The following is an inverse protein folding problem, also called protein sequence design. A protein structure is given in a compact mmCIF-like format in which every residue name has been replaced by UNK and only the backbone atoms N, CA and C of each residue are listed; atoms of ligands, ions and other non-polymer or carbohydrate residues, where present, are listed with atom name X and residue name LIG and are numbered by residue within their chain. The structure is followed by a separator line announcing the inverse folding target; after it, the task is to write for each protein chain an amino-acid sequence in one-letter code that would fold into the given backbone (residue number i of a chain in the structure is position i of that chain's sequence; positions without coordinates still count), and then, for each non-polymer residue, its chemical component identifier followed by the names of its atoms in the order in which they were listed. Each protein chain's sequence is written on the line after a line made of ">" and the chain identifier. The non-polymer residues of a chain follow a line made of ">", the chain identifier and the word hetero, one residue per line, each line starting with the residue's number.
data_IF_604934591034
#
_entry.id   IF_604934591034
#
_cell.length_a   1.000
_cell.length_b   1.000
_cell.length_c   1.000
_cell.angle_alpha   90.00
_cell.angle_beta   90.00
_cell.angle_gamma   90.00
#
_symmetry.space_group_name_H-M   'P 1'
#
loop_
_entity.id
_entity.type
_entity.pdbx_description
1 polymer ?
#
# COMPACT_ATOMS: atom_id res chain seq x y z
N UNK A 1 7.62 32.47 -23.32
CA UNK A 1 7.91 30.85 -23.97
C UNK A 1 8.81 30.05 -23.04
N UNK A 2 7.91 29.82 -21.91
CA UNK A 2 9.06 29.09 -20.57
C UNK A 2 9.16 27.61 -21.18
N UNK A 3 9.67 27.21 -22.20
CA UNK A 3 9.38 25.32 -22.80
C UNK A 3 9.87 24.80 -21.62
N UNK A 4 8.88 24.08 -21.28
CA UNK A 4 8.84 22.72 -21.00
C UNK A 4 9.84 21.67 -20.45
N UNK A 5 10.88 21.80 -19.77
CA UNK A 5 11.73 21.02 -19.16
C UNK A 5 11.92 20.50 -18.21
N UNK A 6 10.36 20.37 -17.80
CA UNK A 6 10.35 19.16 -16.77
C UNK A 6 9.50 17.65 -17.22
N UNK A 7 9.69 18.20 -18.72
CA UNK A 7 8.60 16.63 -19.20
C UNK A 7 8.75 15.93 -19.77
N UNK A 8 10.65 16.09 -19.53
CA UNK A 8 11.66 14.85 -20.80
C UNK A 8 12.39 14.00 -19.98
N UNK A 9 12.02 14.08 -18.65
CA UNK A 9 12.46 12.96 -17.76
C UNK A 9 11.78 11.47 -18.01
N UNK A 10 12.74 10.46 -18.88
CA UNK A 10 12.58 9.17 -18.55
C UNK A 10 11.98 9.09 -17.12
N UNK A 11 10.67 8.07 -17.67
CA UNK A 11 10.00 8.16 -15.88
C UNK A 11 11.15 7.01 -15.27
N UNK A 12 11.39 6.88 -13.61
CA UNK A 12 11.93 5.84 -13.48
C UNK A 12 11.65 4.89 -14.10
N UNK A 13 12.50 3.83 -14.26
CA UNK A 13 11.83 2.43 -14.35
C UNK A 13 11.73 1.82 -13.02
N UNK A 14 10.35 1.88 -12.60
CA UNK A 14 9.79 1.45 -11.67
C UNK A 14 9.34 0.16 -12.21
N UNK A 15 9.42 -0.92 -11.59
CA UNK A 15 8.87 -2.01 -12.62
C UNK A 15 6.88 -2.51 -12.18
N UNK A 16 6.60 -1.10 -12.43
CA UNK A 16 5.09 -0.82 -12.14
C UNK A 16 4.56 -1.22 -12.88
N UNK A 17 4.91 -1.90 -13.84
CA UNK A 17 4.00 -2.57 -15.07
C UNK A 17 3.92 -4.00 -14.71
N UNK A 18 4.30 -4.56 -13.64
CA UNK A 18 4.26 -5.94 -12.98
C UNK A 18 3.43 -6.30 -12.18
N UNK A 19 2.39 -7.24 -12.10
CA UNK A 19 2.33 -7.77 -10.85
C UNK A 19 2.91 -8.03 -9.71
N UNK A 20 2.91 -7.55 -8.33
CA UNK A 20 3.94 -7.54 -6.95
C UNK A 20 2.80 -9.09 -6.30
N UNK A 21 3.20 -10.24 -6.63
CA UNK A 21 2.75 -11.53 -5.86
C UNK A 21 4.15 -12.25 -5.33
N UNK A 22 3.59 -12.60 -3.99
CA UNK A 22 5.12 -13.45 -3.42
C UNK A 22 6.16 -12.84 -2.89
N UNK A 23 6.64 -11.76 -3.05
CA UNK A 23 7.52 -10.86 -2.54
C UNK A 23 8.45 -10.24 -4.23
N UNK A 24 8.09 -10.47 -5.03
CA UNK A 24 8.42 -9.87 -6.60
C UNK A 24 7.25 -9.59 -7.52
N UNK A 25 7.84 -9.12 -8.49
CA UNK A 25 7.56 -8.82 -10.12
C UNK A 25 6.79 -10.05 -10.77
N UNK A 26 5.88 -9.79 -11.20
CA UNK A 26 5.60 -11.21 -12.05
C UNK A 26 5.21 -10.34 -13.21
N UNK A 27 4.71 -11.13 -14.08
CA UNK A 27 3.60 -11.09 -15.48
C UNK A 27 2.40 -11.47 -15.04
N UNK A 28 1.06 -10.87 -15.61
CA UNK A 28 0.22 -11.46 -15.41
C UNK A 28 -0.24 -12.74 -16.65
N UNK A 29 -0.81 -13.93 -15.26
CA UNK A 29 -0.95 -15.27 -16.53
C UNK A 29 -1.57 -15.47 -17.83
N UNK A 30 -2.66 -14.38 -17.73
CA UNK A 30 -2.80 -13.95 -19.38
C UNK A 30 -2.35 -13.36 -19.97
N UNK A 31 -1.27 -12.60 -19.93
CA UNK A 31 -0.15 -11.99 -20.97
C UNK A 31 -1.27 -10.57 -20.77
N UNK A 32 -2.27 -10.62 -20.78
CA UNK A 32 -2.43 -8.99 -20.77
C UNK A 32 -2.62 -8.03 -20.34
N UNK A 33 -2.30 -6.73 -20.96
CA UNK A 33 -2.15 -5.74 -20.59
C UNK A 33 -3.22 -4.33 -21.00
N UNK A 34 -2.88 -3.25 -20.19
CA UNK A 34 -3.36 -1.73 -20.71
C UNK A 34 -3.00 -1.01 -20.64
N UNK A 35 -2.95 -0.06 -21.55
CA UNK A 35 -3.08 1.48 -21.36
C UNK A 35 -2.85 2.41 -20.01
N UNK A 36 -1.77 2.76 -19.29
CA UNK A 36 -2.24 4.07 -18.34
C UNK A 36 -1.44 5.49 -19.75
N UNK A 37 -2.23 6.31 -19.37
CA UNK A 37 -2.00 7.60 -19.92
C UNK A 37 -2.18 8.88 -19.28
N UNK A 38 -1.10 9.52 -19.93
CA UNK A 38 -0.85 11.03 -18.63
C UNK A 38 -2.53 12.19 -19.63
N UNK A 39 -3.05 12.51 -18.41
CA UNK A 39 -4.32 12.91 -18.71
C UNK A 39 -4.45 14.33 -19.11
N UNK A 40 -2.60 14.97 -18.82
CA UNK A 40 -2.39 16.15 -19.10
C UNK A 40 -2.07 16.49 -20.63
N UNK A 41 -1.57 15.21 -21.73
CA UNK A 41 -1.51 15.35 -23.23
C UNK A 41 -1.89 14.19 -23.69
N UNK A 42 -2.30 12.92 -23.23
CA UNK A 42 -3.07 12.22 -23.92
C UNK A 42 -1.54 10.94 -24.50
N UNK A 43 -0.65 11.29 -23.63
CA UNK A 43 0.27 10.19 -24.07
C UNK A 43 0.22 9.20 -23.25
N UNK A 44 0.94 7.53 -23.96
CA UNK A 44 0.69 6.50 -23.28
C UNK A 44 1.91 6.41 -22.19
N UNK A 45 1.92 6.27 -20.83
CA UNK A 45 2.94 6.29 -19.82
C UNK A 45 3.71 4.95 -19.78
N UNK A 46 2.49 3.83 -19.83
CA UNK A 46 3.03 2.89 -19.53
C UNK A 46 1.89 1.26 -20.34
N UNK A 47 2.24 0.22 -20.41
CA UNK A 47 1.11 -0.78 -20.32
C UNK A 47 1.55 -1.70 -19.18
N UNK A 48 0.43 -1.92 -18.51
CA UNK A 48 0.18 -2.24 -17.09
C UNK A 48 -0.38 -3.76 -17.20
N UNK A 49 -0.06 -4.67 -16.37
CA UNK A 49 -0.57 -6.26 -16.64
C UNK A 49 -1.73 -5.89 -16.22
N UNK A 50 -2.48 -6.74 -16.54
CA UNK A 50 -4.42 -6.71 -16.51
C UNK A 50 -4.35 -8.41 -15.57
N UNK A 51 -4.75 -8.30 -14.68
CA UNK A 51 -4.64 -9.58 -13.44
C UNK A 51 -5.69 -10.44 -13.97
N UNK A 52 -5.71 -11.66 -14.13
CA UNK A 52 -6.63 -12.75 -13.87
C UNK A 52 -6.98 -13.07 -13.05
N UNK A 53 -8.15 -13.91 -12.94
CA UNK A 53 -8.23 -14.92 -11.66
C UNK A 53 -7.43 -15.70 -11.20
N UNK A 54 -6.74 -16.11 -11.86
CA UNK A 54 -5.99 -17.22 -11.67
C UNK A 54 -5.06 -16.05 -10.76
N UNK A 55 -4.22 -15.08 -11.23
CA UNK A 55 -3.40 -14.05 -10.64
C UNK A 55 -3.89 -13.91 -9.10
N UNK A 56 -5.04 -13.38 -9.08
CA UNK A 56 -5.71 -13.00 -7.57
C UNK A 56 -5.48 -14.28 -7.05
N UNK A 57 -6.10 -15.39 -7.19
CA UNK A 57 -5.95 -16.78 -6.60
C UNK A 57 -4.67 -17.25 -6.14
N UNK A 58 -3.64 -16.58 -6.82
CA UNK A 58 -2.15 -17.18 -6.34
C UNK A 58 -1.70 -16.02 -5.52
N UNK A 59 -2.47 -14.82 -5.88
CA UNK A 59 -1.78 -13.65 -4.65
C UNK A 59 -2.43 -13.87 -3.53
N UNK A 60 -3.71 -14.32 -3.43
CA UNK A 60 -4.75 -14.60 -1.84
C UNK A 60 -3.47 -15.72 -1.32
N UNK A 61 -3.44 -16.72 -1.95
CA UNK A 61 -2.53 -18.02 -1.78
C UNK A 61 -1.15 -17.14 -0.92
N UNK A 62 -0.69 -16.42 -1.82
CA UNK A 62 1.02 -16.13 -1.12
C UNK A 62 0.75 -15.17 -0.07
N UNK A 63 -0.47 -14.10 0.34
CA UNK A 63 -1.01 -13.19 1.38
C UNK A 63 -1.77 -13.87 2.70
N UNK A 64 -1.91 -15.38 2.15
CA UNK A 64 -2.26 -16.45 3.34
C UNK A 64 -0.60 -17.19 3.99
N UNK A 65 -0.17 -17.14 3.41
CA UNK A 65 1.32 -17.60 3.95
C UNK A 65 2.11 -16.45 4.48
N UNK A 66 2.00 -15.00 4.06
CA UNK A 66 2.61 -14.02 4.43
C UNK A 66 2.20 -13.27 5.47
N UNK A 67 0.52 -14.23 6.24
CA UNK A 67 -0.23 -13.17 7.10
C UNK A 67 0.60 -14.62 8.45
N UNK A 68 0.57 -15.78 8.55
CA UNK A 68 0.68 -16.07 9.57
C UNK A 68 2.10 -15.94 9.92
N UNK A 69 3.35 -15.75 8.97
CA UNK A 69 4.50 -14.80 9.77
C UNK A 69 4.50 -13.91 10.16
N UNK A 70 3.80 -12.89 9.16
CA UNK A 70 3.44 -11.57 10.24
C UNK A 70 2.84 -11.40 11.46
N UNK A 71 2.01 -12.61 11.39
CA UNK A 71 0.83 -12.53 12.45
C UNK A 71 1.63 -13.47 14.13
N UNK A 72 2.70 -13.90 13.48
CA UNK A 72 4.15 -14.50 14.92
C UNK A 72 4.49 -13.66 15.19
N UNK A 73 4.78 -12.31 14.66
CA UNK A 73 5.81 -11.28 14.99
C UNK A 73 5.27 -10.45 16.10
N UNK A 74 6.30 -10.05 17.13
CA UNK A 74 5.66 -9.29 18.20
C UNK A 74 5.44 -7.83 17.91
N UNK A 75 4.60 -7.00 18.24
CA UNK A 75 3.89 -6.09 18.03
C UNK A 75 5.21 -5.33 17.66
N UNK A 76 6.26 -4.78 18.56
CA UNK A 76 6.99 -3.98 18.32
C UNK A 76 8.08 -4.29 16.70
N UNK A 77 8.02 -6.09 16.73
CA UNK A 77 8.77 -6.23 15.48
C UNK A 77 7.80 -5.60 14.33
N UNK A 78 6.66 -5.94 14.24
CA UNK A 78 5.96 -5.12 12.95
C UNK A 78 5.79 -3.61 13.09
N UNK A 79 6.01 -3.07 14.07
CA UNK A 79 6.09 -1.40 14.06
C UNK A 79 7.65 -0.73 13.43
N UNK A 80 8.62 -1.63 13.60
CA UNK A 80 10.13 -1.19 12.82
C UNK A 80 10.01 -1.64 11.61
N UNK A 81 9.50 -2.31 11.11
CA UNK A 81 8.78 -2.52 9.84
C UNK A 81 8.18 -1.44 9.52
N UNK A 82 6.97 -1.12 9.68
CA UNK A 82 6.55 -0.13 9.28
C UNK A 82 7.18 1.09 9.12
N UNK A 83 7.60 1.32 10.20
CA UNK A 83 8.44 3.01 10.42
C UNK A 83 9.22 3.11 9.53
N UNK A 84 10.51 1.64 8.79
CA UNK A 84 11.36 1.40 8.07
C UNK A 84 10.67 1.77 6.19
N UNK A 85 9.15 1.51 6.27
CA UNK A 85 8.74 1.58 5.08
C UNK A 85 8.13 3.59 5.12
N UNK A 86 7.58 3.88 6.71
CA UNK A 86 7.93 5.47 6.58
C UNK A 86 8.92 5.75 6.04
N UNK A 87 9.91 5.95 6.10
CA UNK A 87 11.72 6.44 6.07
C UNK A 87 11.95 6.06 4.50
N UNK A 88 11.28 5.08 3.83
CA UNK A 88 11.68 5.17 2.46
C UNK A 88 10.27 5.96 1.51
N UNK A 89 9.25 5.98 2.08
CA UNK A 89 8.21 7.02 1.41
C UNK A 89 8.75 8.24 1.69
N UNK A 90 9.12 8.41 2.79
CA UNK A 90 9.77 9.93 2.91
C UNK A 90 10.66 10.64 2.29
N UNK A 91 12.00 9.58 1.76
CA UNK A 91 12.86 9.73 1.14
C UNK A 91 12.46 9.60 -0.22
N UNK A 92 11.28 8.81 -0.77
CA UNK A 92 11.08 8.98 -2.30
C UNK A 92 10.31 9.82 -2.85
N UNK A 93 9.23 10.55 -1.44
CA UNK A 93 8.29 11.61 -1.43
C UNK A 93 8.46 12.61 -3.34
N UNK A 94 9.72 13.11 -3.63
CA UNK A 94 9.81 13.52 -5.05
C UNK A 94 9.15 12.70 -6.09
N UNK A 95 9.84 11.47 -5.87
CA UNK A 95 9.70 10.65 -7.29
C UNK A 95 8.34 10.27 -7.15
N UNK A 96 7.81 9.84 -6.39
CA UNK A 96 6.41 9.16 -6.08
C UNK A 96 5.28 10.29 -6.50
N UNK A 97 5.73 11.12 -5.99
CA UNK A 97 4.94 12.73 -6.63
C UNK A 97 4.74 13.13 -7.84
N UNK A 98 5.83 12.97 -8.43
CA UNK A 98 6.32 12.87 -9.84
C UNK A 98 5.71 12.32 -10.75
N UNK A 99 5.67 11.01 -10.38
CA UNK A 99 4.72 9.85 -10.87
C UNK A 99 3.01 10.01 -10.56
N UNK A 100 2.77 10.49 -9.44
CA UNK A 100 1.27 10.72 -9.10
C UNK A 100 0.86 11.44 -9.73
N UNK A 101 1.22 12.45 -10.59
CA UNK A 101 1.13 13.43 -10.86
C UNK A 101 1.17 13.50 -13.07
N UNK A 102 1.43 12.57 -13.22
CA UNK A 102 1.85 11.84 -14.49
C UNK A 102 0.59 11.32 -14.63
N UNK A 103 0.17 10.30 -13.89
CA UNK A 103 -0.61 9.16 -13.56
C UNK A 103 -2.05 9.73 -13.44
N UNK A 104 -2.16 10.48 -12.97
CA UNK A 104 -3.45 11.31 -12.10
C UNK A 104 -4.08 12.86 -12.90
N UNK A 105 -2.90 13.33 -13.06
CA UNK A 105 -3.16 14.84 -13.93
C UNK A 105 -3.27 15.71 -12.32
N UNK A 106 -3.15 15.44 -11.39
CA UNK A 106 -2.88 16.33 -10.36
C UNK A 106 -1.80 17.69 -10.66
N UNK A 107 -1.41 18.79 -9.76
CA UNK A 107 -0.83 19.45 -9.52
C UNK A 107 0.26 18.65 -8.77
N UNK A 108 1.75 19.30 -9.48
CA UNK A 108 3.14 18.47 -8.53
C UNK A 108 2.88 18.87 -6.98
N UNK A 109 2.61 20.51 -7.02
CA UNK A 109 2.29 20.63 -5.41
C UNK A 109 1.41 20.35 -5.11
N UNK A 110 0.33 19.72 -5.31
CA UNK A 110 -0.47 18.63 -4.09
C UNK A 110 0.05 17.27 -4.16
N UNK A 111 0.57 16.87 -4.83
CA UNK A 111 1.19 14.86 -5.03
C UNK A 111 2.31 15.59 -3.85
N UNK A 112 2.88 16.17 -3.87
CA UNK A 112 4.30 16.37 -3.47
C UNK A 112 3.80 16.77 -1.45
N UNK A 113 3.20 17.62 -1.19
CA UNK A 113 2.98 18.07 -0.34
C UNK A 113 1.79 17.41 0.85
N UNK A 114 1.05 16.80 0.05
CA UNK A 114 -0.23 16.81 0.99
C UNK A 114 -0.18 15.06 0.09
N UNK A 115 -0.64 14.10 -0.79
CA UNK A 115 -0.78 12.90 -1.03
C UNK A 115 0.68 12.16 -0.47
N UNK A 116 1.51 11.97 -1.01
CA UNK A 116 2.76 11.04 -0.54
C UNK A 116 2.78 11.44 1.17
N UNK A 117 2.86 12.71 1.38
CA UNK A 117 2.86 13.16 2.76
C UNK A 117 2.12 12.10 3.41
N UNK A 118 0.49 12.52 3.61
CA UNK A 118 -0.32 11.67 4.14
C UNK A 118 -0.41 10.08 4.23
N UNK A 119 0.20 9.81 3.03
CA UNK A 119 -0.06 8.68 3.14
C UNK A 119 1.61 7.68 3.99
N UNK A 120 2.52 8.60 3.95
CA UNK A 120 3.38 8.26 4.97
C UNK A 120 3.15 8.52 6.76
N UNK A 121 2.26 9.91 6.92
CA UNK A 121 2.09 10.00 8.24
C UNK A 121 0.70 9.17 9.02
N UNK A 122 -0.02 8.41 7.83
CA UNK A 122 -1.14 7.44 8.04
C UNK A 122 -0.08 6.40 8.21
N UNK A 123 0.48 5.69 7.78
CA UNK A 123 1.67 4.75 7.86
C UNK A 123 2.44 4.83 9.62
N UNK A 124 3.03 6.13 9.26
CA UNK A 124 3.72 6.14 10.48
C UNK A 124 2.44 6.32 11.90
N UNK A 125 1.67 6.99 12.04
CA UNK A 125 0.27 6.67 12.94
C UNK A 125 0.44 5.10 13.08
N UNK A 126 -0.56 4.33 12.80
CA UNK A 126 -0.74 2.83 12.87
C UNK A 126 1.05 2.04 12.87
N UNK A 127 1.91 2.26 12.71
CA UNK A 127 3.59 2.25 13.01
C UNK A 127 3.57 2.19 14.62
N UNK A 128 2.95 3.32 15.01
CA UNK A 128 3.03 3.87 16.15
C UNK A 128 2.17 3.43 17.29
N UNK A 129 0.60 3.28 16.78
CA UNK A 129 -0.35 2.53 17.90
C UNK A 129 -0.52 0.88 17.94
N UNK A 130 0.79 0.06 16.98
CA UNK A 130 0.62 -1.29 16.69
C UNK A 130 0.77 -1.59 18.33
N UNK A 131 1.76 -1.28 18.63
CA UNK A 131 1.91 -1.88 20.20
C UNK A 131 1.33 -1.71 21.31
N UNK A 132 0.35 -0.63 21.13
CA UNK A 132 -0.69 -0.29 21.82
C UNK A 132 -2.01 -0.97 22.12
N UNK A 133 -1.80 -1.51 20.80
CA UNK A 133 -3.21 -2.45 20.76
C UNK A 133 -3.66 -3.31 21.87
N UNK A 134 -4.15 -3.27 22.92
CA UNK A 134 -4.42 -3.98 23.75
C UNK A 134 -6.00 -4.80 24.41
N UNK A 135 -6.40 -5.46 24.97
CA UNK A 135 -7.53 -6.41 25.42
C UNK A 135 -7.80 -5.19 26.66
N UNK A 136 -8.80 -5.73 26.98
CA UNK A 136 -9.38 -5.25 28.50
C UNK A 136 -9.54 -6.31 29.42
N UNK A 137 -9.60 -6.66 30.81
CA UNK A 137 -10.40 -7.29 31.23
C UNK A 137 -11.13 -6.34 32.46
N UNK A 138 -12.47 -7.25 32.54
CA UNK A 138 -13.50 -6.84 33.05
C UNK A 138 -14.33 -7.51 34.01
N UNK A 139 -13.80 -6.99 35.61
CA UNK A 139 -14.32 -7.59 36.70
C UNK A 139 -15.64 -7.80 36.84
N UNK A 140 -16.40 -8.78 37.08
CA UNK A 140 -18.01 -9.15 36.72
C UNK A 140 -18.26 -9.49 38.35
N UNK A 141 -17.50 -10.33 39.06
CA UNK A 141 -18.02 -10.88 40.40
C UNK A 141 -16.79 -10.84 40.98
N UNK A 142 -16.28 -10.88 42.59
CA UNK A 142 -15.20 -11.66 43.43
C UNK A 142 -14.26 -12.31 42.79
N UNK A 143 -14.74 -13.58 42.21
CA UNK A 143 -14.38 -14.98 41.67
C UNK A 143 -14.43 -15.05 40.12
N UNK A 144 -14.58 -14.03 39.48
CA UNK A 144 -14.77 -13.81 37.96
C UNK A 144 -15.00 -12.67 37.47
N UNK A 145 -13.90 -12.95 36.40
CA UNK A 145 -13.40 -11.77 35.18
C UNK A 145 -14.19 -12.08 33.88
N UNK A 146 -13.97 -11.31 32.78
CA UNK A 146 -14.24 -11.19 31.94
C UNK A 146 -12.28 -10.63 30.65
N UNK A 147 -12.16 -11.34 29.78
CA UNK A 147 -11.21 -10.47 29.14
C UNK A 147 -11.44 -10.46 27.71
N UNK A 148 -11.48 -9.24 26.70
CA UNK A 148 -11.48 -9.15 25.31
C UNK A 148 -9.65 -9.20 24.55
N UNK A 149 -9.71 -10.07 23.69
CA UNK A 149 -8.78 -10.27 23.27
C UNK A 149 -8.90 -9.95 21.48
N UNK A 150 -7.85 -8.91 20.91
CA UNK A 150 -7.98 -8.57 19.62
C UNK A 150 -7.71 -9.42 18.69
N UNK A 151 -8.06 -10.29 18.03
CA UNK A 151 -7.72 -11.27 16.92
C UNK A 151 -7.50 -10.60 15.30
N UNK A 152 -6.56 -11.12 14.28
CA UNK A 152 -6.24 -10.69 13.29
C UNK A 152 -7.50 -11.36 12.35
N UNK A 153 -8.21 -10.08 11.43
CA UNK A 153 -9.13 -10.80 10.61
C UNK A 153 -8.60 -11.56 9.44
N UNK A 154 -7.16 -11.52 9.09
CA UNK A 154 -7.11 -12.45 7.96
C UNK A 154 -6.31 -11.50 7.27
N UNK A 155 -6.57 -12.25 6.16
CA UNK A 155 -5.96 -11.14 4.23
C UNK A 155 -7.31 -10.68 4.09
N UNK A 156 -6.65 -8.95 3.70
CA UNK A 156 -7.78 -8.55 3.21
C UNK A 156 -7.50 -7.88 1.61
N UNK A 157 -8.47 -7.68 1.11
CA UNK A 157 -8.20 -6.58 -0.10
C UNK A 157 -8.99 -5.05 0.03
N UNK A 158 -7.54 -4.53 -0.03
CA UNK A 158 -7.93 -3.28 -0.47
C UNK A 158 -8.09 -2.79 -1.97
N UNK A 159 -9.38 -1.74 -1.91
CA UNK A 159 -9.68 -1.40 -3.52
C UNK A 159 -9.29 0.41 -3.38
N UNK A 160 -8.30 0.71 -3.97
CA UNK A 160 -8.25 2.14 -4.14
C UNK A 160 -8.68 2.85 -4.82
N UNK A 161 -8.98 3.97 -4.80
CA UNK A 161 -9.87 5.01 -5.87
C UNK A 161 -8.79 5.76 -6.79
N UNK A 162 -8.65 5.48 -7.66
CA UNK A 162 -7.96 6.35 -9.13
C UNK A 162 -7.25 7.46 -9.30
N UNK A 163 -8.26 8.20 -8.64
CA UNK A 163 -7.47 9.51 -8.41
C UNK A 163 -6.84 9.73 -6.85
N UNK A 164 -7.18 9.24 -6.45
CA UNK A 164 -6.08 9.13 -5.13
C UNK A 164 -5.18 7.97 -4.75
N UNK A 165 -4.34 7.30 -5.55
CA UNK A 165 -3.26 6.11 -5.38
C UNK A 165 -2.72 6.19 -4.31
N UNK A 166 -1.79 7.33 -3.48
CA UNK A 166 -1.46 7.04 -2.42
C UNK A 166 -2.41 6.83 -1.34
N UNK A 167 -3.47 6.90 -1.19
CA UNK A 167 -4.43 6.46 -0.57
C UNK A 167 -4.55 5.48 -0.29
N UNK A 168 -4.10 3.90 -1.21
CA UNK A 168 -3.64 2.95 -0.68
C UNK A 168 -3.11 2.63 0.43
N UNK A 169 -2.33 3.11 0.50
CA UNK A 169 -1.32 3.17 1.76
C UNK A 169 -2.35 3.26 2.98
N UNK A 170 -2.81 4.08 2.78
CA UNK A 170 -3.93 4.07 4.11
C UNK A 170 -5.07 3.05 4.50
N UNK A 171 -5.28 2.73 3.12
CA UNK A 171 -6.09 1.25 3.46
C UNK A 171 -5.79 0.50 4.01
N UNK A 172 -4.60 0.19 3.63
CA UNK A 172 -3.22 -0.82 3.93
C UNK A 172 -3.03 -0.59 5.49
N UNK A 173 -2.97 0.17 5.91
CA UNK A 173 -2.21 0.51 7.16
C UNK A 173 -3.35 0.25 8.39
N UNK A 174 -4.35 0.54 8.23
CA UNK A 174 -5.14 0.08 9.11
C UNK A 174 -5.08 -1.26 9.55
N UNK A 175 -5.08 -2.23 7.81
CA UNK A 175 -5.29 -3.44 8.27
C UNK A 175 -3.93 -4.05 8.41
N UNK A 176 -2.59 -3.20 8.37
CA UNK A 176 -1.59 -4.24 8.82
C UNK A 176 -1.21 -3.91 10.25
N UNK A 177 -1.30 -2.25 10.78
CA UNK A 177 -1.20 -1.93 12.12
C UNK A 177 -1.51 -3.23 13.02
N UNK A 178 -3.12 -3.85 12.46
CA UNK A 178 -3.66 -4.37 13.56
C UNK A 178 -3.36 -6.22 13.35
N UNK A 179 -1.96 -6.68 13.17
CA UNK A 179 -2.60 -8.39 12.70
C UNK A 179 -3.11 -8.46 11.75
N UNK A 180 -3.44 -7.72 10.39
CA UNK A 180 -4.84 -7.87 9.63
C UNK A 180 -4.48 -8.43 8.26
N UNK A 181 -3.36 -7.54 8.09
CA UNK A 181 -3.23 -7.82 6.18
C UNK A 181 -1.76 -8.32 6.05
N UNK A 182 -2.04 -8.83 5.08
CA UNK A 182 -1.38 -8.22 3.35
C UNK A 182 -1.89 -8.26 2.24
N UNK A 183 -1.99 -7.06 1.52
CA UNK A 183 -2.59 -6.86 0.46
C UNK A 183 -2.61 -7.85 -0.65
N UNK A 184 -3.33 -7.73 -1.49
CA UNK A 184 -3.77 -8.13 -2.56
C UNK A 184 -4.11 -7.39 -3.49
N UNK A 185 -2.91 -6.16 -3.86
CA UNK A 185 -2.97 -5.78 -5.47
C UNK A 185 -3.83 -5.69 -6.32
N UNK A 186 -5.26 -5.88 -6.29
CA UNK A 186 -6.00 -5.57 -7.33
C UNK A 186 -5.99 -4.39 -8.07
N UNK A 187 -5.54 -4.49 -9.45
CA UNK A 187 -5.88 -2.81 -10.37
C UNK A 187 -7.01 -3.10 -11.04
#
# INVERSE_FOLDING_TARGET
>A
MIKNKIWSKQLPRFHLQQLYIGGRFVEAASGNTFETINPANGEVLANVQSASKADVDLAVASAQQGQKIWAAMTAMQRSRILRKAVEILREKNDSLAELESLDTGKPLSETRYVDIVTGADVLEYYAGIVPALEGLQIPLRESSFVYTRREPLGVVAGIGAWNYPSNRLMEVCTCIGCRQCHDIQAE
#
